data_IF_256323210222
#
_entry.id   IF_256323210222
#
_cell.length_a   1.000
_cell.length_b   1.000
_cell.length_c   1.000
_cell.angle_alpha   90.00
_cell.angle_beta   90.00
_cell.angle_gamma   90.00
#
_symmetry.space_group_name_H-M   'P 1'
#
loop_
_entity.id
_entity.type
_entity.pdbx_description
1 polymer ?
#
# COMPACT_ATOMS: atom_id res chain seq x y z
N UNK A 1 -0.81 -8.01 -4.00
CA UNK A 1 -0.87 -6.05 -4.62
C UNK A 1 -2.52 -5.69 -4.52
N UNK A 2 -3.70 -7.07 -4.95
CA UNK A 2 -5.29 -6.73 -4.34
C UNK A 2 -5.14 -8.21 -3.56
N UNK A 3 -4.80 -8.60 -3.10
CA UNK A 3 -4.95 -9.63 -1.98
C UNK A 3 -4.88 -8.84 -0.22
N UNK A 4 -5.09 -10.06 0.32
CA UNK A 4 -5.14 -9.24 2.04
C UNK A 4 -4.28 -9.30 2.67
N UNK A 5 -2.59 -9.41 2.07
CA UNK A 5 -1.55 -9.88 2.60
C UNK A 5 -0.58 -8.01 2.52
N UNK A 6 -0.27 -8.17 3.71
CA UNK A 6 0.68 -6.61 3.80
C UNK A 6 1.92 -6.94 3.85
N UNK A 7 3.21 -6.17 3.49
CA UNK A 7 4.72 -6.64 4.04
C UNK A 7 4.76 -5.84 5.18
N UNK A 8 4.11 -4.59 5.12
CA UNK A 8 4.36 -2.81 5.70
C UNK A 8 2.60 -2.84 6.70
N UNK A 9 1.93 -3.61 6.80
CA UNK A 9 0.69 -3.21 6.96
C UNK A 9 -0.54 -2.81 6.33
N UNK A 10 -1.51 -3.15 6.71
CA UNK A 10 -2.42 -2.56 5.41
C UNK A 10 -3.62 -1.72 5.92
N UNK A 11 -3.37 -0.80 7.09
CA UNK A 11 -4.28 0.12 7.85
C UNK A 11 -3.72 1.26 7.47
N UNK A 12 -4.89 2.33 6.65
CA UNK A 12 -4.85 3.41 5.76
C UNK A 12 -3.57 4.30 6.53
N UNK A 13 -3.09 4.12 7.88
CA UNK A 13 -2.14 5.01 8.37
C UNK A 13 -0.64 4.42 7.75
N UNK A 14 -0.65 3.21 7.58
CA UNK A 14 0.66 2.49 7.58
C UNK A 14 0.78 2.51 6.16
N UNK A 15 -0.14 2.63 5.42
CA UNK A 15 -0.43 2.92 3.81
C UNK A 15 -0.11 4.33 3.47
N UNK A 16 -0.11 5.27 4.40
CA UNK A 16 0.36 6.69 4.15
C UNK A 16 1.54 6.87 4.87
N UNK A 17 2.05 5.84 5.50
CA UNK A 17 3.17 6.24 6.37
C UNK A 17 4.31 5.84 4.64
N UNK A 18 3.53 4.33 4.71
CA UNK A 18 4.58 3.82 3.76
C UNK A 18 4.38 3.94 2.15
N UNK A 19 3.52 5.52 1.56
CA UNK A 19 3.87 6.36 0.17
C UNK A 19 4.88 7.06 0.46
N UNK A 20 4.13 7.95 1.54
CA UNK A 20 5.13 8.85 2.21
C UNK A 20 6.80 8.94 2.27
N UNK A 21 7.21 7.92 2.59
CA UNK A 21 8.65 8.04 3.14
C UNK A 21 9.03 7.00 2.14
N UNK A 22 8.28 6.07 1.78
CA UNK A 22 8.93 4.86 0.55
C UNK A 22 9.63 3.92 1.28
N UNK A 23 9.93 2.88 1.00
CA UNK A 23 11.14 1.55 1.40
C UNK A 23 12.00 1.73 0.32
N UNK A 24 13.21 2.75 0.17
CA UNK A 24 14.66 1.99 -0.17
C UNK A 24 15.29 1.08 -0.29
N UNK A 25 15.45 0.16 1.01
CA UNK A 25 15.90 -0.90 0.93
C UNK A 25 15.04 -2.15 -0.04
N UNK A 26 13.41 -2.03 -0.72
CA UNK A 26 12.83 -2.34 -1.65
C UNK A 26 12.41 -1.83 -2.86
N UNK A 27 13.45 -0.93 -3.11
CA UNK A 27 13.01 -0.09 -4.35
C UNK A 27 11.80 1.29 -4.64
N UNK A 28 11.12 1.49 -3.17
CA UNK A 28 10.14 2.08 -3.41
C UNK A 28 10.74 3.42 -3.16
N UNK A 29 10.32 4.68 -3.42
CA UNK A 29 11.26 6.37 -3.30
C UNK A 29 9.71 7.36 -2.25
N UNK A 30 10.47 7.75 -1.56
CA UNK A 30 9.50 8.75 -0.75
C UNK A 30 8.79 9.58 -1.94
N UNK A 31 7.03 9.10 -1.85
CA UNK A 31 6.39 10.09 -2.71
C UNK A 31 5.88 11.46 -1.95
N UNK A 32 5.98 11.59 -0.64
CA UNK A 32 5.83 12.87 -0.01
C UNK A 32 6.00 14.40 -0.37
N UNK A 33 7.63 14.11 -0.93
CA UNK A 33 8.49 15.56 -1.74
C UNK A 33 7.89 15.42 -2.92
N UNK A 34 7.52 14.40 -3.87
CA UNK A 34 7.01 15.06 -5.35
C UNK A 34 5.80 14.95 -4.82
N UNK A 35 4.59 14.50 -4.31
CA UNK A 35 3.30 14.82 -4.60
C UNK A 35 2.52 15.53 -3.21
N UNK A 36 3.11 16.05 -2.60
CA UNK A 36 2.22 16.28 -1.10
C UNK A 36 1.49 15.62 -0.65
N UNK A 37 1.69 16.05 0.61
CA UNK A 37 0.61 15.15 1.63
C UNK A 37 -0.80 14.94 1.41
N UNK A 38 -1.56 15.78 1.00
CA UNK A 38 -2.73 15.84 0.21
C UNK A 38 -3.05 14.70 -1.18
N UNK A 39 -2.51 14.70 -1.65
CA UNK A 39 -2.01 13.49 -3.05
C UNK A 39 -1.34 12.37 -1.93
N UNK A 40 -0.86 11.93 -1.48
CA UNK A 40 -0.15 10.95 -0.79
C UNK A 40 -2.09 10.39 -0.36
N UNK A 41 -2.88 11.19 0.56
CA UNK A 41 -4.16 10.70 0.57
C UNK A 41 -4.53 10.05 0.27
N UNK A 42 -4.97 10.91 -1.05
CA UNK A 42 -5.87 10.01 -1.88
C UNK A 42 -5.14 8.89 -2.29
N UNK A 43 -4.20 8.99 -2.75
CA UNK A 43 -3.49 7.75 -3.39
C UNK A 43 -3.70 7.08 -2.29
N UNK A 44 -3.40 6.79 -1.25
CA UNK A 44 -3.83 5.99 0.33
C UNK A 44 -5.13 4.62 -0.27
N UNK A 45 -6.10 6.54 -0.34
CA UNK A 45 -7.80 5.73 -0.19
C UNK A 45 -7.67 5.00 -1.78
N UNK A 46 -7.06 5.45 -2.80
CA UNK A 46 -7.36 4.10 -4.00
C UNK A 46 -6.49 2.98 -3.93
N UNK A 47 -5.49 3.34 -3.30
CA UNK A 47 -5.29 1.95 -2.90
C UNK A 47 -5.91 0.74 -2.27
N UNK A 48 -6.06 0.81 -1.25
CA UNK A 48 -7.71 0.69 -0.28
C UNK A 48 -8.29 0.27 -0.98
N UNK A 49 -9.06 0.94 -2.18
CA UNK A 49 -10.27 1.08 -3.33
C UNK A 49 -9.47 -0.26 -4.19
N UNK A 50 -8.25 -0.68 -4.29
CA UNK A 50 -8.04 -1.74 -5.14
C UNK A 50 -7.67 -3.04 -4.45
N UNK A 51 -7.90 -3.03 -3.35
CA UNK A 51 -8.05 -4.04 -2.06
C UNK A 51 -9.27 -4.95 -2.80
N UNK A 52 -8.75 -6.63 -2.92
CA UNK A 52 -9.88 -7.72 -3.48
C UNK A 52 -10.40 -7.65 -4.79
N UNK A 53 -10.06 -6.60 -5.81
CA UNK A 53 -10.16 -6.81 -7.24
C UNK A 53 -9.62 -7.58 -7.78
N UNK A 54 -10.33 -9.02 -8.76
CA UNK A 54 -9.72 -9.75 -9.66
C UNK A 54 -8.59 -8.89 -10.13
N UNK A 55 -7.33 -9.73 -10.68
CA UNK A 55 -6.52 -9.38 -11.43
C UNK A 55 -5.76 -10.30 -11.69
N UNK A 56 -5.85 -10.44 -12.93
CA UNK A 56 -5.30 -11.77 -14.36
C UNK A 56 -3.90 -12.23 -13.75
N UNK A 57 -3.76 -13.62 -13.10
CA UNK A 57 -2.64 -13.69 -13.17
C UNK A 57 -1.77 -13.85 -11.65
N UNK A 58 -2.58 -13.76 -10.88
CA UNK A 58 -2.35 -12.80 -9.43
C UNK A 58 -0.53 -13.43 -9.34
N UNK A 59 -0.05 -12.60 -8.38
CA UNK A 59 1.84 -12.67 -7.50
C UNK A 59 1.36 -13.70 -6.53
N UNK A 60 1.88 -14.93 -6.29
CA UNK A 60 1.81 -15.87 -5.05
C UNK A 60 2.01 -14.50 -3.96
N UNK A 61 1.20 -14.62 -2.74
CA UNK A 61 0.74 -13.98 -2.06
C UNK A 61 2.11 -13.44 -0.81
N UNK A 62 2.25 -12.52 -0.37
CA UNK A 62 3.50 -11.59 0.04
C UNK A 62 3.37 -11.27 1.24
N UNK A 63 3.91 -11.43 2.72
CA UNK A 63 3.45 -10.50 4.07
C UNK A 63 2.81 -11.48 4.83
N UNK A 64 1.69 -10.53 5.13
CA UNK A 64 1.00 -11.42 6.40
C UNK A 64 -0.16 -10.54 6.22
N UNK A 65 -1.31 -11.80 6.65
CA UNK A 65 -2.80 -11.38 5.84
C UNK A 65 -2.95 -10.71 6.99
N UNK A 66 -3.40 -9.30 6.50
CA UNK A 66 -4.57 -8.81 7.54
C UNK A 66 -5.60 -9.19 8.18
N UNK A 67 -5.65 -9.66 9.56
CA UNK A 67 -6.68 -10.14 10.03
C UNK A 67 -7.66 -9.13 10.59
N UNK A 68 -8.91 -8.95 9.64
CA UNK A 68 -10.12 -7.87 10.20
C UNK A 68 -10.14 -8.51 11.76
N UNK A 69 -9.96 -7.67 12.76
CA UNK A 69 -10.45 -7.38 14.42
C UNK A 69 -11.77 -6.85 13.75
#
# INVERSE_FOLDING_TARGET
MADNFWLHGGKPEEIVQTISHGWPDKGMPAWEAALGPEKVHWLAAYVLMLKGKPVDNPKPPQGVEETVE
#
